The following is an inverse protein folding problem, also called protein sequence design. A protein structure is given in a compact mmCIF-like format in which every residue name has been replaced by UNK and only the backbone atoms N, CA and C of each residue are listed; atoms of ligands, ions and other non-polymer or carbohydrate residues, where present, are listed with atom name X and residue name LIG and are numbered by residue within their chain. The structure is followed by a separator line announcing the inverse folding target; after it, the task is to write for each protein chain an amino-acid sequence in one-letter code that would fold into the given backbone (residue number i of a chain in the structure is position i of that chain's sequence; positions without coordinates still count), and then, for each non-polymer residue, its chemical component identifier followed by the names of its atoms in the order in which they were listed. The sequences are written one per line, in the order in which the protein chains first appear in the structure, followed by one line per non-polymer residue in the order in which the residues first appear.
data_IF_914381694051
#
_entry.id   IF_914381694051
#
_cell.length_a   1.000
_cell.length_b   1.000
_cell.length_c   1.000
_cell.angle_alpha   90.00
_cell.angle_beta   90.00
_cell.angle_gamma   90.00
#
_symmetry.space_group_name_H-M   'P 1'
#
loop_
_entity.id
_entity.type
_entity.pdbx_description
1 polymer ?
#
# COMPACT_ATOMS: atom_id res chain seq x y z
N UNK A 1 18.56 28.13 38.07
CA UNK A 1 17.79 28.85 38.03
C UNK A 1 18.70 29.14 36.44
N UNK A 2 18.17 29.34 34.88
CA UNK A 2 18.95 29.38 33.91
C UNK A 2 17.86 28.78 33.02
N UNK A 3 16.68 29.09 33.05
CA UNK A 3 15.97 29.06 31.08
C UNK A 3 16.86 29.81 30.67
N UNK A 4 17.21 29.18 28.97
CA UNK A 4 17.55 30.17 27.40
C UNK A 4 16.35 29.64 26.97
N UNK A 5 15.59 30.75 26.84
CA UNK A 5 14.59 30.39 25.38
C UNK A 5 15.04 30.65 24.01
N UNK A 6 14.67 29.35 23.52
CA UNK A 6 14.86 29.23 22.02
C UNK A 6 13.80 29.86 21.15
N UNK A 7 13.63 30.66 20.34
CA UNK A 7 12.43 31.52 19.54
C UNK A 7 12.23 30.72 18.73
N UNK A 8 10.86 30.74 18.34
CA UNK A 8 10.15 29.58 17.57
C UNK A 8 10.59 30.65 16.28
N UNK A 9 10.72 29.50 15.24
CA UNK A 9 10.87 29.84 13.47
C UNK A 9 9.51 29.15 13.37
N UNK A 10 8.79 30.56 12.70
CA UNK A 10 7.58 30.25 12.16
C UNK A 10 7.25 28.73 11.49
N UNK A 11 6.10 28.42 11.84
CA UNK A 11 5.82 27.15 11.70
C UNK A 11 4.69 27.79 10.36
N UNK A 12 4.50 26.86 9.31
CA UNK A 12 3.68 27.77 8.09
C UNK A 12 2.55 26.70 8.85
N UNK A 13 1.42 27.74 8.93
CA UNK A 13 0.14 27.74 8.97
C UNK A 13 -0.60 26.82 8.02
N UNK A 14 -1.37 25.81 8.67
CA UNK A 14 -2.58 24.92 7.76
C UNK A 14 -2.68 23.64 6.45
N UNK A 15 -1.08 22.83 7.04
CA UNK A 15 -1.49 21.59 6.86
C UNK A 15 -2.27 20.68 7.80
N UNK A 16 -3.39 20.59 8.07
CA UNK A 16 -4.24 19.53 8.30
C UNK A 16 -3.81 18.59 8.45
N UNK A 17 -3.45 17.25 9.23
CA UNK A 17 -3.12 15.78 9.47
C UNK A 17 -3.61 14.83 9.26
N UNK A 18 -3.48 14.73 8.03
CA UNK A 18 -4.88 13.69 7.39
C UNK A 18 -3.84 12.14 7.49
N UNK A 19 -5.00 11.57 7.90
CA UNK A 19 -5.05 9.87 8.12
C UNK A 19 -6.40 9.47 8.30
N UNK A 20 -6.23 8.09 7.29
CA UNK A 20 -7.30 7.41 7.00
C UNK A 20 -8.13 6.80 8.56
N UNK A 21 -7.30 6.54 9.70
CA UNK A 21 -7.52 6.29 10.89
C UNK A 21 -6.62 6.79 11.69
N UNK A 22 -6.92 7.59 13.33
CA UNK A 22 -6.04 7.69 14.45
C UNK A 22 -6.14 5.64 14.62
N UNK A 23 -4.63 5.80 15.45
CA UNK A 23 -4.17 4.82 15.99
C UNK A 23 -4.29 4.79 17.37
N UNK A 24 -5.49 3.82 17.98
CA UNK A 24 -5.26 3.96 19.60
C UNK A 24 -5.13 2.60 20.01
N UNK A 25 -3.34 3.24 20.87
CA UNK A 25 -2.91 1.90 21.42
C UNK A 25 -3.20 1.20 22.69
N UNK A 26 -4.50 1.53 23.32
CA UNK A 26 -4.53 1.44 24.75
C UNK A 26 -6.23 0.57 23.96
N UNK A 27 -6.48 0.91 22.93
CA UNK A 27 -7.94 -0.08 22.85
C UNK A 27 -7.22 -1.11 21.40
N UNK A 28 -6.53 -0.65 20.67
CA UNK A 28 -5.87 -1.52 19.91
C UNK A 28 -6.66 -1.42 18.49
N UNK A 29 -6.93 -0.42 18.52
CA UNK A 29 -8.02 0.16 17.20
C UNK A 29 -7.62 1.23 16.60
N UNK A 30 -8.25 1.09 15.19
CA UNK A 30 -7.92 2.23 14.37
C UNK A 30 -9.50 3.07 14.49
N UNK A 31 -9.10 4.10 15.00
CA UNK A 31 -10.38 5.31 15.44
C UNK A 31 -10.60 5.81 13.96
N UNK A 32 -11.62 6.19 13.77
CA UNK A 32 -12.68 6.84 12.59
C UNK A 32 -12.33 5.69 11.14
N UNK A 33 -12.13 4.61 11.51
CA UNK A 33 -11.92 3.28 10.04
C UNK A 33 -13.20 3.22 9.37
N UNK A 34 -14.63 3.39 10.45
CA UNK A 34 -15.92 3.19 9.94
C UNK A 34 -16.29 4.42 9.10
N UNK A 35 -16.17 5.80 8.85
CA UNK A 35 -16.12 6.78 8.62
C UNK A 35 -15.39 7.05 7.46
N UNK A 36 -13.90 6.69 7.18
CA UNK A 36 -12.86 6.55 6.00
C UNK A 36 -14.30 5.19 5.07
N UNK A 37 -14.33 4.30 5.34
CA UNK A 37 -14.93 2.94 4.93
C UNK A 37 -16.05 3.70 4.58
N UNK A 38 -16.86 4.32 4.68
CA UNK A 38 -18.35 5.01 4.52
C UNK A 38 -17.95 6.08 3.19
N UNK A 39 -16.73 6.68 3.30
CA UNK A 39 -16.49 7.98 1.94
C UNK A 39 -15.79 6.96 1.06
N UNK A 40 -15.47 5.94 1.51
CA UNK A 40 -14.77 4.75 0.69
C UNK A 40 -16.09 4.58 -0.53
N UNK A 41 -16.88 3.61 0.57
CA UNK A 41 -17.80 3.07 0.21
C UNK A 41 -18.58 3.71 -1.20
N UNK A 42 -19.32 5.25 -0.73
CA UNK A 42 -19.79 5.93 -1.95
C UNK A 42 -19.06 6.33 -2.86
N UNK A 43 -17.97 6.73 -2.95
CA UNK A 43 -17.16 6.91 -4.03
C UNK A 43 -16.90 5.12 -4.65
N UNK A 44 -17.05 4.73 -4.79
CA UNK A 44 -17.05 3.38 -4.69
C UNK A 44 -18.29 2.59 -5.51
N UNK A 45 -19.77 3.37 -4.99
CA UNK A 45 -20.66 3.65 -6.03
C UNK A 45 -20.99 4.11 -7.23
N UNK A 46 -20.10 5.46 -7.19
CA UNK A 46 -20.23 6.23 -8.08
C UNK A 46 -19.25 5.79 -9.32
N UNK A 47 -18.12 5.51 -9.39
CA UNK A 47 -17.15 4.80 -10.14
C UNK A 47 -16.85 3.59 -9.87
N UNK A 48 -16.24 3.07 -11.03
CA UNK A 48 -15.35 2.05 -10.86
C UNK A 48 -14.13 1.72 -11.07
N UNK A 49 -13.46 0.90 -10.46
CA UNK A 49 -11.85 0.77 -10.25
C UNK A 49 -11.70 -0.15 -10.31
N UNK A 50 -10.30 -1.06 -11.38
CA UNK A 50 -10.38 -1.85 -11.69
C UNK A 50 -9.24 -2.46 -10.60
N UNK A 51 -8.70 -1.88 -9.66
CA UNK A 51 -7.42 -2.20 -8.76
C UNK A 51 -7.91 -0.97 -7.52
N UNK A 52 -6.72 -1.58 -6.45
CA UNK A 52 -6.77 -0.35 -5.27
C UNK A 52 -5.06 -0.34 -5.05
N UNK A 53 -4.64 0.96 -5.00
CA UNK A 53 -3.29 0.79 -4.15
C UNK A 53 -3.05 1.69 -3.18
N UNK A 54 -2.32 1.01 -1.84
CA UNK A 54 -2.28 1.60 -1.16
C UNK A 54 -0.47 1.72 -0.07
N UNK A 55 -0.15 2.78 0.57
CA UNK A 55 0.99 3.04 0.88
C UNK A 55 0.45 3.31 2.99
N UNK A 56 1.26 1.86 3.51
CA UNK A 56 1.14 2.06 4.61
C UNK A 56 -0.04 2.18 5.41
N UNK A 57 -0.71 2.94 5.81
CA UNK A 57 -2.47 2.51 6.43
C UNK A 57 -3.24 2.63 5.55
N UNK A 58 -2.82 3.01 4.15
CA UNK A 58 -3.82 2.56 2.94
C UNK A 58 -3.64 1.57 2.39
N UNK A 59 -2.10 1.13 2.65
CA UNK A 59 -2.45 -0.90 1.67
C UNK A 59 -3.10 -1.45 2.92
N UNK A 60 -2.76 -1.08 4.28
CA UNK A 60 -4.19 -1.87 5.11
C UNK A 60 -5.69 -1.89 4.69
N UNK A 61 -5.81 -0.75 4.31
CA UNK A 61 -7.08 -0.40 3.94
C UNK A 61 -7.32 -1.11 2.55
N UNK A 62 -6.39 -1.08 1.72
CA UNK A 62 -6.45 -1.27 -0.09
C UNK A 62 -6.78 -3.14 0.49
N UNK A 63 -5.98 -3.91 1.26
CA UNK A 63 -6.56 -5.20 1.78
C UNK A 63 -7.61 -5.23 2.10
N UNK A 64 -8.31 -4.92 3.50
CA UNK A 64 -9.37 -4.68 3.37
C UNK A 64 -9.94 -4.68 2.88
N UNK A 65 -10.35 -3.25 1.80
CA UNK A 65 -11.13 -3.54 1.00
C UNK A 65 -11.40 -4.39 -0.36
N UNK A 66 -10.34 -5.15 -0.79
CA UNK A 66 -10.38 -6.08 -1.26
C UNK A 66 -10.99 -7.62 -0.95
N UNK A 67 -10.84 -7.44 0.37
CA UNK A 67 -11.33 -8.42 1.31
C UNK A 67 -13.07 -8.68 1.42
N UNK A 68 -13.76 -7.19 1.81
CA UNK A 68 -14.99 -6.82 1.62
C UNK A 68 -15.76 -6.74 0.66
N UNK A 69 -15.05 -6.37 -0.68
CA UNK A 69 -16.02 -6.18 -1.96
C UNK A 69 -15.69 -8.23 -2.56
N UNK A 70 -14.80 -8.81 -1.83
CA UNK A 70 -15.21 -9.90 -2.20
C UNK A 70 -16.46 -10.77 -1.28
N UNK A 71 -16.60 -10.06 0.11
CA UNK A 71 -17.40 -10.93 1.34
C UNK A 71 -17.88 -9.56 1.83
N UNK A 72 -19.01 -8.94 1.50
CA UNK A 72 -19.64 -7.88 1.79
C UNK A 72 -20.26 -8.66 2.91
N UNK A 73 -20.71 -9.29 2.98
CA UNK A 73 -21.32 -9.56 4.34
C UNK A 73 -20.69 -9.64 5.50
N UNK A 74 -19.46 -9.56 5.67
CA UNK A 74 -18.06 -9.39 6.34
C UNK A 74 -18.45 -7.91 7.32
N UNK A 75 -18.55 -7.02 6.85
CA UNK A 75 -19.26 -5.82 7.33
C UNK A 75 -20.25 -5.20 6.90
N UNK A 76 -21.32 -5.10 7.49
CA UNK A 76 -23.09 -4.68 7.19
C UNK A 76 -22.84 -2.76 6.70
N UNK A 77 -22.53 -2.40 7.39
CA UNK A 77 -22.36 -0.47 7.42
C UNK A 77 -21.64 -0.61 5.96
N UNK A 78 -20.76 -1.47 5.28
CA UNK A 78 -20.34 -1.11 3.73
C UNK A 78 -21.49 -0.88 2.83
N UNK A 79 -22.56 -1.81 3.11
CA UNK A 79 -23.22 -2.41 2.03
C UNK A 79 -24.35 -0.91 1.97
N UNK A 80 -25.27 -1.42 0.36
CA UNK A 80 -25.73 -0.04 0.03
C UNK A 80 -27.17 -0.82 -0.42
N UNK A 81 -28.39 -0.75 0.04
CA UNK A 81 -29.44 -1.74 0.04
C UNK A 81 -29.32 -2.89 -0.19
N UNK A 82 -28.43 -3.88 0.99
CA UNK A 82 -28.10 -5.03 1.24
C UNK A 82 -26.66 -5.69 0.35
N UNK A 83 -26.41 -4.42 -0.96
CA UNK A 83 -25.46 -5.12 -1.73
C UNK A 83 -24.01 -4.25 -2.07
N UNK A 84 -22.88 -4.80 -2.20
CA UNK A 84 -21.57 -4.17 -2.45
C UNK A 84 -21.91 -3.05 -3.23
N UNK A 85 -21.14 -1.71 -2.96
CA UNK A 85 -21.40 -0.68 -3.79
C UNK A 85 -20.41 -0.66 -4.94
N UNK A 86 -19.23 -1.63 -5.32
CA UNK A 86 -18.87 -2.47 -6.33
C UNK A 86 -18.23 -3.73 -6.27
N UNK A 87 -18.05 -4.32 -7.78
CA UNK A 87 -17.85 -5.55 -7.47
C UNK A 87 -16.08 -5.96 -7.23
N UNK A 88 -15.95 -6.83 -7.09
CA UNK A 88 -14.66 -7.10 -6.22
C UNK A 88 -13.34 -6.65 -7.82
N UNK A 89 -12.22 -6.39 -6.88
CA UNK A 89 -11.11 -5.81 -8.14
C UNK A 89 -10.47 -6.77 -8.31
N UNK A 90 -9.76 -6.12 -9.61
CA UNK A 90 -9.06 -6.88 -10.42
C UNK A 90 -7.68 -7.63 -10.07
N UNK A 91 -7.08 -6.22 -9.26
CA UNK A 91 -5.92 -6.03 -8.05
C UNK A 91 -5.88 -5.39 -7.31
N UNK A 92 -5.10 -5.73 -6.14
CA UNK A 92 -4.14 -4.88 -5.01
C UNK A 92 -3.04 -4.74 -5.05
N UNK A 93 -2.56 -3.51 -5.07
CA UNK A 93 -1.07 -3.17 -4.44
C UNK A 93 -0.85 -2.03 -3.23
N UNK A 94 -0.14 -3.67 -2.18
CA UNK A 94 0.18 -2.93 -1.23
C UNK A 94 1.48 -2.65 -0.56
N UNK A 95 2.30 -1.78 -0.36
CA UNK A 95 3.52 -1.02 -0.14
C UNK A 95 3.61 -0.67 1.21
N UNK A 96 4.29 -0.95 2.11
CA UNK A 96 4.37 -1.10 3.73
C UNK A 96 3.17 -1.46 4.33
N UNK A 97 2.29 -2.09 3.46
CA UNK A 97 0.90 -2.88 4.12
C UNK A 97 1.23 -3.86 5.55
N UNK A 98 -0.01 -3.64 6.11
CA UNK A 98 -0.40 -4.37 7.62
C UNK A 98 -1.79 -5.09 7.97
N UNK A 99 -1.91 -6.33 8.45
CA UNK A 99 -3.47 -6.55 8.66
C UNK A 99 -3.75 -5.34 9.58
N UNK A 100 -5.28 -5.16 9.22
CA UNK A 100 -5.64 -4.16 10.46
C UNK A 100 -6.56 -5.04 11.58
N UNK A 101 -6.19 -4.80 12.92
CA UNK A 101 -7.41 -5.04 13.71
C UNK A 101 -8.22 -4.21 14.09
N UNK A 102 -8.72 -4.95 15.45
CA UNK A 102 -10.23 -4.54 15.59
C UNK A 102 -11.07 -5.15 15.23
N UNK A 103 -12.73 -4.39 15.67
CA UNK A 103 -13.85 -5.24 15.03
C UNK A 103 -14.28 -5.55 13.74
N UNK A 104 -14.03 -4.42 13.27
CA UNK A 104 -14.02 -4.17 11.32
C UNK A 104 -13.21 -4.90 11.02
N UNK A 105 -11.55 -4.97 11.00
CA UNK A 105 -10.37 -5.87 10.38
C UNK A 105 -10.49 -7.39 11.21
N UNK A 106 -11.06 -7.88 12.12
CA UNK A 106 -10.99 -8.77 12.84
C UNK A 106 -12.00 -9.92 12.37
N UNK A 107 -13.42 -9.39 11.36
CA UNK A 107 -14.44 -9.68 10.96
C UNK A 107 -14.07 -9.77 9.53
N UNK A 108 -13.55 -9.18 8.80
CA UNK A 108 -13.23 -9.07 7.59
C UNK A 108 -12.05 -9.77 7.06
N UNK A 109 -11.26 -10.20 8.17
CA UNK A 109 -10.21 -10.74 8.04
C UNK A 109 -10.56 -12.10 8.73
N UNK A 110 -12.02 -12.57 9.39
CA UNK A 110 -11.80 -13.86 9.80
C UNK A 110 -11.76 -15.36 8.93
N UNK A 111 -12.05 -14.90 8.08
CA UNK A 111 -11.31 -15.53 6.30
C UNK A 111 -10.05 -14.96 5.35
N UNK A 112 -9.56 -15.37 4.45
CA UNK A 112 -8.68 -15.41 3.36
C UNK A 112 -9.43 -14.34 2.61
N UNK A 113 -9.00 -13.64 1.46
CA UNK A 113 -9.10 -13.19 0.35
C UNK A 113 -8.34 -13.39 -1.09
N UNK A 114 -9.18 -13.54 -2.29
CA UNK A 114 -8.54 -13.75 -3.48
C UNK A 114 -7.91 -12.77 -4.34
N UNK A 115 -8.11 -11.51 -4.24
CA UNK A 115 -7.67 -10.42 -5.31
C UNK A 115 -6.49 -10.71 -5.25
N UNK A 116 -5.87 -10.39 -6.52
CA UNK A 116 -4.50 -11.00 -6.84
C UNK A 116 -3.64 -9.48 -6.40
N UNK A 117 -2.72 -9.56 -5.23
CA UNK A 117 -2.04 -8.57 -4.51
C UNK A 117 -0.83 -8.15 -4.49
N UNK A 118 0.03 -7.92 -5.06
CA UNK A 118 1.06 -7.27 -5.03
C UNK A 118 1.71 -6.82 -3.58
N UNK A 119 2.17 -7.63 -2.76
CA UNK A 119 2.99 -6.83 -1.65
C UNK A 119 4.00 -6.45 -1.85
N UNK A 120 4.38 -4.99 -1.56
CA UNK A 120 5.81 -4.40 -1.65
C UNK A 120 6.13 -3.93 0.12
N UNK A 121 7.66 -5.00 -0.10
CA UNK A 121 7.94 -4.53 1.54
C UNK A 121 9.54 -4.13 1.30
N UNK A 122 9.72 -2.82 2.84
CA UNK A 122 10.88 -2.61 2.82
C UNK A 122 11.72 -3.52 3.84
N UNK A 123 12.98 -3.74 3.11
CA UNK A 123 13.87 -4.51 4.09
C UNK A 123 14.39 -4.29 5.42
N UNK A 124 14.40 -2.60 5.39
CA UNK A 124 14.97 -1.84 6.35
C UNK A 124 13.30 -0.85 7.48
N UNK A 125 12.61 -1.40 6.64
CA UNK A 125 11.28 -0.71 7.36
C UNK A 125 10.71 -0.58 8.66
N UNK A 126 11.30 0.33 9.70
CA UNK A 126 11.14 0.21 10.67
C UNK A 126 9.87 0.64 11.47
N UNK A 127 9.01 1.11 10.99
CA UNK A 127 7.51 1.66 10.96
C UNK A 127 6.68 0.63 10.65
N UNK A 128 6.69 -0.19 9.85
CA UNK A 128 6.17 -1.36 9.29
C UNK A 128 6.88 -2.39 9.07
N UNK A 129 7.25 -2.79 9.93
CA UNK A 129 9.00 -4.03 10.10
C UNK A 129 7.89 -5.46 9.37
N UNK A 130 9.09 -6.25 8.65
CA UNK A 130 8.14 -7.15 7.71
C UNK A 130 7.43 -8.17 8.29
N UNK A 131 7.55 -8.45 9.75
CA UNK A 131 6.59 -9.27 10.41
C UNK A 131 5.11 -9.05 10.46
N UNK A 132 5.09 -7.62 10.42
CA UNK A 132 3.63 -6.48 10.40
C UNK A 132 2.91 -7.10 9.25
N UNK A 133 4.12 -6.63 8.06
CA UNK A 133 3.23 -7.18 6.33
C UNK A 133 3.05 -8.54 6.14
N UNK A 134 3.79 -9.31 6.84
CA UNK A 134 3.64 -10.97 6.46
C UNK A 134 2.11 -11.29 6.82
N UNK A 135 1.94 -10.81 8.03
CA UNK A 135 0.45 -11.18 8.86
C UNK A 135 -0.42 -10.56 7.63
N UNK A 136 -0.20 -9.80 6.55
CA UNK A 136 -1.25 -9.17 5.89
C UNK A 136 -1.26 -10.15 4.40
N UNK A 137 0.17 -10.64 4.53
CA UNK A 137 0.55 -11.68 3.09
C UNK A 137 -0.32 -12.99 3.17
N UNK A 138 -0.07 -13.33 4.42
CA UNK A 138 -0.69 -14.53 4.93
C UNK A 138 -2.29 -14.80 4.82
N UNK A 139 -3.05 -13.46 4.45
CA UNK A 139 -4.65 -13.88 4.46
C UNK A 139 -4.88 -13.60 2.72
N UNK A 140 -3.87 -13.64 2.02
CA UNK A 140 -4.21 -13.33 0.83
C UNK A 140 -3.67 -14.65 0.32
N UNK A 141 -4.51 -15.53 -1.04
CA UNK A 141 -4.27 -17.06 -1.59
C UNK A 141 -3.84 -16.62 -2.58
N UNK A 142 -3.61 -15.05 -3.62
CA UNK A 142 -2.54 -14.92 -4.50
C UNK A 142 -1.86 -13.63 -4.69
N UNK A 143 -0.53 -14.15 -2.91
CA UNK A 143 -0.09 -13.40 -2.95
C UNK A 143 1.22 -13.20 -4.25
N UNK A 144 1.49 -12.18 -4.64
CA UNK A 144 3.03 -11.46 -4.86
C UNK A 144 3.73 -10.68 -3.92
N UNK A 145 4.55 -11.25 -3.94
CA UNK A 145 5.95 -10.48 -2.50
C UNK A 145 7.04 -9.79 -3.40
N UNK A 146 7.41 -8.53 -3.00
CA UNK A 146 8.74 -7.88 -3.97
C UNK A 146 9.73 -6.92 -2.52
N UNK A 147 10.25 -7.64 -2.83
CA UNK A 147 10.87 -6.36 -1.46
C UNK A 147 12.59 -5.25 -2.20
N UNK A 148 12.18 -4.52 -1.62
CA UNK A 148 13.42 -3.47 -2.09
C UNK A 148 14.38 -3.16 -0.34
N UNK A 149 15.78 -2.84 -0.68
CA UNK A 149 16.73 -2.67 0.22
C UNK A 149 16.35 -1.08 1.43
N UNK A 150 15.35 -1.11 1.34
CA UNK A 150 14.83 0.11 1.87
C UNK A 150 14.14 0.24 3.09
N UNK A 151 13.63 1.57 3.93
CA UNK A 151 12.60 1.54 4.68
C UNK A 151 11.69 2.01 4.50
N UNK A 152 10.63 2.53 4.95
CA UNK A 152 8.93 3.30 5.07
C UNK A 152 8.75 3.82 3.81
N UNK A 153 8.47 3.57 2.72
CA UNK A 153 8.41 4.24 1.89
C UNK A 153 7.84 3.36 -0.08
N UNK A 154 7.27 4.17 -0.75
CA UNK A 154 7.23 3.54 -2.19
C UNK A 154 8.31 3.96 -2.92
N UNK A 155 8.66 2.61 -3.19
CA UNK A 155 10.18 2.51 -4.41
C UNK A 155 9.98 3.05 -5.65
N UNK A 156 10.44 3.71 -6.14
CA UNK A 156 10.79 4.90 -6.85
C UNK A 156 11.62 5.00 -8.02
N UNK A 157 12.62 3.94 -8.09
CA UNK A 157 14.03 3.96 -8.76
C UNK A 157 13.06 3.37 -10.05
N UNK A 158 14.36 3.71 -11.16
CA UNK A 158 13.60 3.55 -12.46
C UNK A 158 13.19 1.92 -13.06
N UNK A 159 13.56 1.08 -12.19
CA UNK A 159 13.62 -0.50 -12.28
C UNK A 159 12.14 -0.87 -11.59
N UNK A 160 11.95 -0.20 -10.26
CA UNK A 160 10.69 0.04 -9.79
C UNK A 160 9.79 0.54 -10.44
N UNK A 161 9.65 1.26 -11.13
CA UNK A 161 8.47 2.49 -11.98
C UNK A 161 8.37 1.34 -13.41
N UNK A 162 9.21 1.20 -14.03
CA UNK A 162 8.97 -0.32 -14.92
C UNK A 162 8.30 -1.69 -14.93
N UNK A 163 8.70 -1.91 -13.70
CA UNK A 163 8.12 -2.87 -12.94
C UNK A 163 6.59 -2.75 -12.70
N UNK A 164 6.13 -1.81 -11.70
CA UNK A 164 5.20 -0.85 -11.31
C UNK A 164 3.90 -0.77 -12.45
N UNK A 165 4.76 -0.10 -13.50
CA UNK A 165 3.97 0.28 -15.03
C UNK A 165 3.26 -1.14 -15.77
N UNK A 166 4.04 -2.53 -15.68
CA UNK A 166 4.47 -3.66 -16.03
C UNK A 166 3.04 -4.64 -15.32
N UNK A 167 3.23 -4.50 -14.15
CA UNK A 167 2.01 -5.17 -13.21
C UNK A 167 0.16 -4.80 -13.10
N UNK A 168 0.55 -3.22 -13.50
CA UNK A 168 -0.44 -2.76 -13.26
C UNK A 168 -1.65 -2.61 -14.76
N UNK A 169 -0.36 -2.66 -15.61
CA UNK A 169 -1.45 -3.46 -17.13
C UNK A 169 -1.60 -5.07 -17.10
N UNK A 170 -0.83 -5.69 -16.54
CA UNK A 170 -1.07 -7.52 -16.33
C UNK A 170 -0.73 -7.78 -14.77
N UNK A 171 -1.72 -7.60 -14.29
CA UNK A 171 -1.26 -7.96 -12.26
C UNK A 171 -1.50 -9.57 -12.03
N UNK A 172 -2.08 -10.45 -13.31
CA UNK A 172 -1.86 -11.99 -13.42
C UNK A 172 -0.85 -12.16 -14.44
N UNK A 173 -0.19 -11.54 -14.80
CA UNK A 173 0.68 -12.04 -15.75
C UNK A 173 2.43 -12.56 -15.12
N UNK A 174 3.04 -13.25 -16.21
CA UNK A 174 4.17 -13.14 -15.83
C UNK A 174 5.57 -11.92 -15.86
N UNK A 175 4.82 -10.84 -15.22
CA UNK A 175 5.89 -9.93 -15.01
C UNK A 175 7.17 -10.36 -14.10
N UNK A 176 8.35 -9.60 -14.82
CA UNK A 176 9.66 -10.04 -14.04
C UNK A 176 9.74 -9.46 -13.06
N UNK A 177 10.35 -9.84 -12.13
CA UNK A 177 10.45 -8.80 -10.27
C UNK A 177 11.54 -7.39 -10.68
N UNK A 178 11.45 -6.33 -10.32
CA UNK A 178 11.92 -4.80 -10.47
C UNK A 178 13.84 -5.30 -10.49
N UNK A 179 14.11 -6.51 -9.87
CA UNK A 179 15.77 -7.01 -10.35
C UNK A 179 16.26 -6.65 -11.61
N UNK A 180 15.33 -7.64 -12.41
CA UNK A 180 15.47 -7.94 -13.96
C UNK A 180 15.20 -7.03 -14.90
N UNK A 181 14.73 -5.82 -14.37
CA UNK A 181 14.58 -4.31 -14.93
C UNK A 181 15.45 -3.39 -15.05
N UNK A 182 16.51 -4.32 -14.85
CA UNK A 182 18.49 -3.24 -14.63
C UNK A 182 18.79 -3.77 -15.70
N UNK A 183 18.92 -2.58 -16.80
CA UNK A 183 19.94 -2.65 -18.04
C UNK A 183 20.82 -1.94 -17.79
N UNK A 184 22.14 -2.35 -17.86
CA UNK A 184 23.36 -1.76 -17.84
C UNK A 184 23.89 -0.78 -18.72
N UNK A 185 24.60 0.49 -17.77
CA UNK A 185 24.64 1.69 -18.24
C UNK A 185 25.90 2.10 -17.43
N UNK A 186 26.93 1.52 -17.23
CA UNK A 186 28.65 2.55 -17.41
C UNK A 186 29.00 2.11 -18.93
N UNK A 187 28.79 2.72 -19.80
CA UNK A 187 29.82 3.01 -21.16
C UNK A 187 31.27 2.50 -20.83
N UNK A 188 31.84 1.69 -21.60
CA UNK A 188 33.21 1.57 -20.85
C UNK A 188 33.67 2.97 -22.23
N UNK A 189 34.79 3.49 -21.94
CA UNK A 189 35.33 4.72 -22.43
C UNK A 189 35.88 3.61 -23.64
N UNK A 190 35.79 4.32 -25.39
CA UNK A 190 35.91 3.75 -26.34
C UNK A 190 37.17 4.37 -26.25
N UNK A 191 38.70 4.14 -26.01
CA UNK A 191 39.64 5.29 -26.26
C UNK A 191 40.10 5.56 -27.95
N UNK A 192 40.33 6.58 -27.99
CA UNK A 192 40.20 7.24 -29.20
C UNK A 192 41.53 6.98 -29.94
N UNK A 193 41.14 6.36 -31.24
CA UNK A 193 42.38 6.37 -32.12
C UNK A 193 42.43 7.70 -32.81
N UNK A 194 44.13 8.42 -32.05
CA UNK A 194 44.18 9.27 -32.67
C UNK A 194 45.12 9.06 -34.04
N UNK A 195 44.14 9.55 -34.49
CA UNK A 195 44.63 10.34 -35.82
C UNK A 195 46.02 10.78 -35.67
N UNK A 196 47.55 10.34 -36.22
CA UNK A 196 48.58 11.02 -36.96
C UNK A 196 48.26 11.61 -37.81
N UNK A 197 48.71 12.97 -38.00
CA UNK A 197 49.06 13.68 -39.27
C UNK A 197 50.45 13.78 -39.16
#
# INVERSE_FOLDING_TARGET
MGAASTTSLGSEEGAEARGWFKWNASKNEAEGLAESLVMIRDLLKSQRFDGVFGFSQGAGMAGLLSAMLERPESYQPFLIDGQPPHPPFKFCVAVSGFRLNGAIGDSVFATTYKTPTLHVIGKTDIIVVEERSRKLVDLNESPRVEEHDGGHFVPSKGNWRKFLAAYLLDPTGDVPSPSAFSSSGTATPVEGLAMKL
#
